data_IF_447587546085
#
_entry.id   IF_447587546085
#
_cell.length_a   1.000
_cell.length_b   1.000
_cell.length_c   1.000
_cell.angle_alpha   90.00
_cell.angle_beta   90.00
_cell.angle_gamma   90.00
#
_symmetry.space_group_name_H-M   'P 1'
#
loop_
_entity.id
_entity.type
_entity.pdbx_description
1 polymer ?
#
# COMPACT_ATOMS: atom_id res chain seq x y z
N UNK A 1 14.05 8.63 17.13
CA UNK A 1 14.39 7.09 17.30
C UNK A 1 15.14 6.67 15.93
N UNK A 2 15.93 5.66 16.12
CA UNK A 2 16.37 4.76 15.40
C UNK A 2 16.60 3.42 15.52
N UNK A 3 16.49 2.48 14.61
CA UNK A 3 16.38 1.15 14.62
C UNK A 3 17.64 0.65 13.52
N UNK A 4 18.25 -0.61 13.84
CA UNK A 4 19.02 -1.03 13.32
C UNK A 4 18.53 -2.37 13.62
N UNK A 5 18.02 -3.77 12.57
CA UNK A 5 17.00 -4.82 12.88
C UNK A 5 17.74 -5.45 11.90
N UNK A 6 18.43 -6.88 12.87
CA UNK A 6 18.68 -7.70 11.97
C UNK A 6 17.91 -9.19 11.70
N UNK A 7 17.88 -9.71 10.92
CA UNK A 7 16.93 -10.97 10.80
C UNK A 7 18.34 -12.19 11.04
N UNK A 8 18.20 -12.93 12.57
CA UNK A 8 19.04 -13.39 12.57
C UNK A 8 18.99 -15.11 13.11
N UNK A 9 20.16 -16.22 12.63
CA UNK A 9 19.71 -17.46 12.85
C UNK A 9 20.05 -17.38 14.57
N UNK A 10 20.32 -16.82 14.85
CA UNK A 10 20.86 -16.45 17.17
C UNK A 10 21.31 -15.06 16.93
N UNK A 11 20.63 -15.22 18.42
CA UNK A 11 21.09 -13.52 19.17
C UNK A 11 21.07 -13.74 20.08
N UNK A 12 22.30 -13.54 20.49
CA UNK A 12 22.55 -13.62 22.30
C UNK A 12 23.23 -12.75 23.06
N UNK A 13 22.81 -12.35 24.19
CA UNK A 13 23.65 -10.92 25.05
C UNK A 13 23.49 -11.86 26.45
N UNK A 14 24.44 -11.12 26.98
CA UNK A 14 24.95 -11.35 28.64
C UNK A 14 25.46 -9.96 28.89
N UNK A 15 25.14 -9.40 29.96
CA UNK A 15 25.41 -8.26 31.06
C UNK A 15 25.76 -8.60 32.44
N UNK A 16 27.06 -7.92 32.23
CA UNK A 16 28.29 -8.48 33.62
C UNK A 16 27.00 -7.92 34.86
N UNK A 17 27.49 -8.80 35.79
CA UNK A 17 26.76 -8.71 37.61
C UNK A 17 27.25 -7.35 38.16
N UNK A 18 27.85 -6.40 37.61
CA UNK A 18 27.80 -5.11 38.05
C UNK A 18 26.95 -4.15 37.92
N UNK A 19 26.03 -4.34 37.20
CA UNK A 19 25.09 -3.71 36.18
C UNK A 19 24.33 -2.71 37.86
N UNK A 20 24.25 -1.62 37.68
CA UNK A 20 22.95 -0.31 38.53
C UNK A 20 21.81 -1.08 38.74
N UNK A 21 21.72 -1.42 39.71
CA UNK A 21 20.20 -2.20 39.80
C UNK A 21 19.21 -1.18 39.66
N UNK A 22 19.06 -0.11 39.03
CA UNK A 22 18.36 0.57 38.42
C UNK A 22 17.71 0.04 36.72
N UNK A 23 18.20 -0.44 36.30
CA UNK A 23 18.15 -1.34 34.98
C UNK A 23 17.19 -2.36 34.98
N UNK A 24 16.26 -1.74 34.48
CA UNK A 24 15.31 -2.70 33.67
C UNK A 24 15.92 -3.42 32.84
N UNK A 25 15.13 -4.81 32.83
CA UNK A 25 15.58 -5.38 31.58
C UNK A 25 16.25 -6.79 31.73
N UNK A 26 16.35 -7.81 31.02
CA UNK A 26 16.41 -9.47 30.89
C UNK A 26 17.75 -9.16 31.21
N UNK A 27 18.35 -9.24 31.77
CA UNK A 27 20.36 -9.75 32.34
C UNK A 27 20.86 -10.74 30.90
N UNK A 28 19.95 -11.90 30.64
CA UNK A 28 20.82 -12.61 29.51
C UNK A 28 19.33 -13.39 28.95
N UNK A 29 19.45 -13.41 27.53
CA UNK A 29 18.59 -13.81 26.90
C UNK A 29 19.51 -14.86 25.64
N UNK A 30 19.17 -15.81 24.90
CA UNK A 30 19.27 -16.12 23.45
C UNK A 30 17.87 -16.65 23.03
N UNK A 31 18.15 -15.99 21.31
CA UNK A 31 16.74 -16.46 20.88
C UNK A 31 17.51 -16.67 19.69
N UNK A 32 17.03 -18.01 18.82
CA UNK A 32 17.12 -18.38 17.63
C UNK A 32 15.90 -18.28 16.60
N UNK A 33 16.18 -18.01 15.54
CA UNK A 33 15.38 -17.52 14.47
C UNK A 33 14.29 -15.96 14.94
N UNK A 34 15.29 -15.23 15.19
CA UNK A 34 15.04 -14.10 15.75
C UNK A 34 15.11 -12.66 15.06
N UNK A 35 14.29 -11.75 15.39
CA UNK A 35 14.26 -10.44 14.81
C UNK A 35 15.29 -9.80 16.00
N UNK A 36 16.46 -9.06 15.84
CA UNK A 36 17.35 -8.70 17.09
C UNK A 36 17.24 -7.26 16.26
N UNK A 37 16.81 -6.24 17.49
CA UNK A 37 16.46 -4.50 16.67
C UNK A 37 17.21 -3.62 17.92
N UNK A 38 18.07 -3.64 17.21
CA UNK A 38 19.30 -2.47 18.10
C UNK A 38 18.59 -0.70 17.88
N UNK A 39 18.52 0.05 19.51
CA UNK A 39 17.22 0.44 19.63
C UNK A 39 17.81 1.89 19.98
N UNK A 40 18.25 2.84 19.28
CA UNK A 40 18.52 4.15 19.78
C UNK A 40 17.31 4.87 20.08
N UNK A 41 17.00 5.88 20.95
CA UNK A 41 16.27 6.85 21.65
C UNK A 41 16.92 7.96 21.86
N UNK A 42 16.25 8.84 20.96
CA UNK A 42 17.05 10.67 20.64
C UNK A 42 16.16 11.43 21.48
N UNK A 43 16.66 12.94 21.52
CA UNK A 43 16.54 13.95 22.29
C UNK A 43 15.44 14.11 22.02
N UNK A 44 14.88 13.99 20.52
CA UNK A 44 13.77 14.67 19.87
C UNK A 44 12.73 13.76 20.28
N UNK A 45 12.68 12.48 20.74
CA UNK A 45 11.53 11.58 20.88
C UNK A 45 10.83 11.85 22.07
N UNK A 46 11.07 12.88 22.72
CA UNK A 46 10.56 13.24 24.48
C UNK A 46 9.17 14.13 23.92
N UNK A 47 9.12 14.45 22.54
CA UNK A 47 8.03 15.37 22.13
C UNK A 47 6.94 14.98 21.81
N UNK A 48 6.89 13.73 21.59
CA UNK A 48 5.69 13.08 21.45
C UNK A 48 5.89 11.26 21.86
N UNK A 49 6.36 10.44 23.04
CA UNK A 49 6.69 9.51 23.59
C UNK A 49 5.96 8.09 22.72
N UNK A 50 4.84 8.38 22.89
CA UNK A 50 3.84 7.50 22.76
C UNK A 50 3.58 7.42 20.95
N UNK A 51 3.62 8.25 20.47
CA UNK A 51 3.33 8.42 19.17
C UNK A 51 4.91 7.62 18.30
N UNK A 52 5.90 7.86 19.20
CA UNK A 52 6.87 7.51 19.07
C UNK A 52 7.31 5.67 19.42
N UNK A 53 6.96 5.16 19.96
CA UNK A 53 6.34 4.08 20.45
C UNK A 53 5.66 3.32 19.64
N UNK A 54 4.56 3.61 19.17
CA UNK A 54 3.34 3.27 18.03
C UNK A 54 4.23 2.84 16.69
N UNK A 55 4.75 4.16 16.91
CA UNK A 55 5.99 3.92 14.82
C UNK A 55 6.61 2.68 15.23
N UNK A 56 7.05 2.54 16.57
CA UNK A 56 8.52 2.11 16.66
C UNK A 56 8.00 0.10 16.52
N UNK A 57 6.81 0.64 17.14
CA UNK A 57 6.07 -1.12 17.13
C UNK A 57 5.54 -1.78 15.92
N UNK A 58 4.67 -0.94 15.18
CA UNK A 58 4.98 -0.76 13.26
C UNK A 58 5.78 -1.40 12.63
N UNK A 59 7.15 -0.52 12.93
CA UNK A 59 7.62 -0.32 12.20
C UNK A 59 8.60 -2.40 12.76
N UNK A 60 8.92 -2.53 13.66
CA UNK A 60 9.48 -4.37 14.27
C UNK A 60 8.26 -5.13 13.78
N UNK A 61 6.91 -4.64 13.77
CA UNK A 61 5.79 -5.86 13.38
C UNK A 61 5.77 -6.13 12.12
N UNK A 62 5.90 -4.96 11.32
CA UNK A 62 6.07 -5.43 9.99
C UNK A 62 7.31 -5.80 9.29
N UNK A 63 8.14 -5.89 9.64
CA UNK A 63 9.34 -6.72 9.77
C UNK A 63 9.36 -8.02 10.42
N UNK A 64 8.81 -8.08 11.45
CA UNK A 64 8.43 -9.34 11.89
C UNK A 64 7.47 -10.33 10.83
N UNK A 65 6.81 -9.94 10.86
CA UNK A 65 5.69 -10.30 9.50
C UNK A 65 6.33 -10.96 8.42
N UNK A 66 6.82 -9.92 7.98
CA UNK A 66 7.31 -9.74 6.50
C UNK A 66 8.55 -11.03 6.54
N UNK A 67 9.29 -11.22 7.57
CA UNK A 67 10.82 -12.42 8.00
C UNK A 67 10.04 -13.23 8.38
N UNK A 68 8.82 -13.88 8.93
CA UNK A 68 8.28 -14.58 9.77
C UNK A 68 8.56 -14.71 10.93
N UNK A 69 9.42 -13.48 11.42
CA UNK A 69 10.06 -13.76 12.97
C UNK A 69 9.36 -14.03 14.05
N UNK A 70 9.21 -14.64 14.63
CA UNK A 70 8.08 -14.66 15.71
C UNK A 70 8.41 -13.76 17.47
N UNK A 71 10.12 -14.26 17.38
CA UNK A 71 10.51 -13.99 18.81
C UNK A 71 11.40 -12.26 17.97
N UNK A 72 11.61 -11.83 19.18
CA UNK A 72 11.54 -10.14 18.97
C UNK A 72 12.83 -9.98 20.23
N UNK A 73 14.06 -9.13 19.87
CA UNK A 73 15.00 -8.58 20.49
C UNK A 73 15.20 -7.47 20.52
N UNK A 74 14.96 -6.48 21.48
CA UNK A 74 14.99 -4.59 21.33
C UNK A 74 16.45 -5.04 22.34
N UNK A 75 17.41 -4.97 22.08
CA UNK A 75 18.67 -4.34 22.23
C UNK A 75 19.58 -2.52 22.25
N UNK A 76 19.07 -1.91 23.65
CA UNK A 76 19.37 -0.82 23.57
C UNK A 76 20.61 -0.03 23.33
N UNK A 77 20.74 0.70 22.06
CA UNK A 77 22.09 1.40 22.26
C UNK A 77 22.48 2.53 21.84
N UNK A 78 22.90 3.56 22.24
CA UNK A 78 23.14 5.16 21.80
C UNK A 78 24.34 5.57 21.12
N UNK A 79 24.70 4.23 19.82
CA UNK A 79 25.64 4.64 19.35
C UNK A 79 24.93 4.72 17.41
N UNK A 80 23.89 4.63 17.80
CA UNK A 80 22.95 4.70 15.72
C UNK A 80 22.73 6.29 15.38
N UNK A 81 22.40 6.79 16.43
CA UNK A 81 21.76 8.73 16.49
C UNK A 81 23.35 9.57 16.49
N UNK A 82 22.37 10.59 16.35
CA UNK A 82 23.43 11.62 16.59
C UNK A 82 23.32 12.47 17.81
N UNK A 83 22.30 12.21 18.54
CA UNK A 83 21.98 12.57 19.49
C UNK A 83 21.18 11.79 20.33
N UNK A 84 21.47 10.95 21.23
CA UNK A 84 21.06 10.43 22.48
C UNK A 84 20.41 10.66 23.49
N UNK A 85 19.31 10.38 23.36
CA UNK A 85 18.56 10.51 24.74
C UNK A 85 18.97 10.13 26.28
N UNK A 86 19.38 10.70 27.14
CA UNK A 86 19.46 10.32 28.39
C UNK A 86 18.69 8.77 28.72
N UNK A 87 19.35 7.86 29.46
CA UNK A 87 19.72 6.54 30.60
C UNK A 87 17.80 6.65 30.91
N UNK A 88 17.62 7.82 31.43
CA UNK A 88 16.12 7.61 32.35
C UNK A 88 15.05 7.66 30.97
N UNK A 89 15.00 8.80 30.03
CA UNK A 89 14.16 8.87 29.07
C UNK A 89 14.23 7.29 28.16
N UNK A 90 15.23 7.19 27.88
CA UNK A 90 15.32 5.65 26.98
C UNK A 90 14.78 4.80 27.55
N UNK A 91 15.44 4.55 28.71
CA UNK A 91 14.63 3.33 29.56
C UNK A 91 13.20 3.17 29.51
N UNK A 92 12.55 4.31 29.88
CA UNK A 92 11.19 4.75 29.41
C UNK A 92 10.26 4.11 28.36
N UNK A 93 10.84 4.96 26.83
CA UNK A 93 10.19 4.68 25.75
C UNK A 93 10.59 3.26 25.58
N UNK A 94 11.71 3.10 25.98
CA UNK A 94 12.11 1.39 25.27
C UNK A 94 10.70 0.14 26.20
N UNK A 95 11.04 0.61 27.94
CA UNK A 95 9.75 -0.20 28.40
C UNK A 95 8.61 -0.05 27.95
N UNK A 96 7.82 0.76 27.17
CA UNK A 96 6.59 1.28 27.06
C UNK A 96 6.69 0.63 25.41
N UNK A 97 7.46 0.26 24.37
CA UNK A 97 7.77 -0.35 23.77
C UNK A 97 7.74 -2.20 23.60
N UNK A 98 8.54 -2.20 24.37
CA UNK A 98 8.20 -3.60 24.62
C UNK A 98 7.21 -4.04 25.45
N UNK A 99 6.61 -3.68 26.35
CA UNK A 99 4.72 -3.47 26.66
C UNK A 99 3.78 -3.74 25.47
N UNK A 100 4.14 -2.63 24.34
CA UNK A 100 3.32 -2.40 23.60
C UNK A 100 3.29 -3.79 22.53
N UNK A 101 4.69 -3.81 22.32
CA UNK A 101 4.91 -5.22 21.53
C UNK A 101 4.85 -6.66 21.99
N UNK A 102 4.53 -6.94 23.52
CA UNK A 102 3.49 -7.85 23.69
C UNK A 102 2.22 -8.02 23.95
N UNK A 103 1.10 -6.78 23.81
CA UNK A 103 0.44 -6.97 23.43
C UNK A 103 0.03 -7.51 21.88
N UNK A 104 -1.50 -8.64 22.61
CA UNK A 104 -1.59 -9.54 21.64
C UNK A 104 -0.39 -11.00 21.12
N UNK A 105 0.89 -10.94 22.39
CA UNK A 105 1.89 -11.96 21.67
C UNK A 105 1.91 -12.68 22.97
N UNK A 106 1.05 -13.48 23.59
CA UNK A 106 1.33 -14.34 24.29
C UNK A 106 1.78 -15.52 23.92
N UNK A 107 2.61 -16.37 24.84
CA UNK A 107 3.29 -17.75 24.45
C UNK A 107 3.35 -17.97 25.85
N UNK A 108 2.68 -19.72 26.38
CA UNK A 108 2.66 -20.18 27.57
C UNK A 108 3.46 -20.64 28.04
N UNK A 109 5.13 -20.67 27.07
CA UNK A 109 6.32 -20.98 27.79
C UNK A 109 7.74 -19.86 27.77
N UNK A 110 7.51 -18.83 26.96
CA UNK A 110 8.34 -17.44 27.19
C UNK A 110 7.65 -16.32 26.46
N UNK A 111 7.99 -15.29 26.68
CA UNK A 111 7.76 -14.10 26.34
C UNK A 111 8.67 -13.93 24.80
N UNK A 112 7.59 -13.99 24.05
CA UNK A 112 8.35 -13.20 21.96
C UNK A 112 9.23 -12.27 22.39
N UNK A 113 8.97 -11.45 23.34
CA UNK A 113 9.32 -10.21 23.39
C UNK A 113 10.45 -9.51 24.64
N UNK A 114 11.67 -9.66 24.08
CA UNK A 114 12.70 -9.86 25.39
C UNK A 114 13.39 -8.70 25.05
N UNK A 115 13.65 -7.64 25.83
CA UNK A 115 14.72 -6.51 26.02
C UNK A 115 15.94 -6.71 26.82
N UNK A 116 17.11 -6.47 26.64
CA UNK A 116 18.12 -6.38 27.04
C UNK A 116 17.85 -4.67 28.28
N UNK A 117 18.92 -5.17 29.11
CA UNK A 117 18.92 -3.83 30.32
C UNK A 117 19.83 -2.77 29.58
N UNK A 118 19.50 -1.66 30.13
CA UNK A 118 20.14 -0.29 29.69
C UNK A 118 22.02 -0.77 30.04
N UNK A 119 22.93 -0.60 29.67
CA UNK A 119 24.40 -0.31 30.45
C UNK A 119 25.14 -0.61 29.17
N UNK A 120 26.25 -0.24 29.87
CA UNK A 120 27.76 -0.27 29.25
C UNK A 120 28.79 -1.37 28.64
N UNK A 121 27.63 -2.75 29.73
CA UNK A 121 29.01 -4.01 29.87
C UNK A 121 27.91 -4.74 29.26
N UNK A 122 27.48 -4.83 28.09
CA UNK A 122 26.61 -6.11 27.18
C UNK A 122 27.53 -6.83 26.51
N UNK A 123 27.90 -7.84 26.81
CA UNK A 123 28.82 -8.68 25.63
C UNK A 123 27.13 -9.49 24.60
N UNK A 124 27.56 -9.28 23.43
CA UNK A 124 26.05 -9.80 22.71
C UNK A 124 26.93 -11.30 21.52
N UNK A 125 26.50 -11.97 20.86
CA UNK A 125 26.76 -12.58 19.63
C UNK A 125 25.46 -12.58 19.14
N UNK A 126 25.66 -12.14 17.24
CA UNK A 126 24.70 -12.51 16.15
C UNK A 126 25.32 -13.24 15.14
N UNK A 127 24.70 -13.97 14.70
CA UNK A 127 24.79 -14.49 13.75
C UNK A 127 23.42 -14.01 12.60
N UNK A 128 23.70 -13.15 11.67
CA UNK A 128 22.82 -12.86 10.42
C UNK A 128 22.67 -13.73 9.90
N UNK A 129 21.21 -13.91 8.71
CA UNK A 129 20.59 -14.57 7.93
C UNK A 129 21.59 -14.14 6.51
N UNK A 130 21.73 -15.09 5.85
CA UNK A 130 22.06 -14.42 4.83
C UNK A 130 21.11 -14.00 3.23
N UNK A 131 20.57 -12.84 3.48
CA UNK A 131 19.57 -12.67 2.45
C UNK A 131 19.48 -10.98 2.31
N UNK A 132 18.85 -10.35 0.74
CA UNK A 132 18.84 -8.85 1.06
C UNK A 132 18.54 -8.37 2.34
N UNK A 133 17.22 -8.67 2.82
CA UNK A 133 15.89 -8.11 3.62
C UNK A 133 16.91 -8.80 5.38
N UNK A 134 17.81 -9.01 5.49
CA UNK A 134 18.19 -9.78 6.56
C UNK A 134 19.20 -8.38 7.57
N UNK A 135 19.55 -7.18 7.11
CA UNK A 135 19.62 -6.21 7.28
C UNK A 135 18.98 -5.27 7.10
N UNK A 136 18.19 -4.19 8.45
CA UNK A 136 17.51 -3.24 7.91
C UNK A 136 18.04 -1.89 8.96
N UNK A 137 17.87 -0.75 8.47
CA UNK A 137 17.88 0.51 9.02
C UNK A 137 16.24 1.46 9.50
N UNK A 138 15.79 1.89 10.36
CA UNK A 138 15.19 2.65 10.32
C UNK A 138 14.92 3.73 11.13
N UNK A 139 14.38 5.07 10.62
CA UNK A 139 14.26 5.90 11.18
C UNK A 139 13.03 6.97 11.81
N UNK A 140 12.46 6.99 12.86
CA UNK A 140 11.47 7.22 13.48
C UNK A 140 11.70 8.87 13.56
N UNK A 141 10.55 9.60 13.42
CA UNK A 141 10.51 10.69 13.93
C UNK A 141 9.22 11.31 14.49
N UNK A 142 8.99 11.94 15.66
CA UNK A 142 7.78 12.77 16.15
C UNK A 142 7.12 13.67 15.40
N UNK A 143 7.67 13.82 14.00
CA UNK A 143 6.96 15.08 12.98
C UNK A 143 5.35 14.77 12.73
N UNK A 144 5.11 13.21 12.67
CA UNK A 144 3.57 12.94 12.63
C UNK A 144 2.40 13.42 14.21
N UNK A 145 2.78 14.26 14.75
CA UNK A 145 1.58 14.71 16.01
C UNK A 145 0.36 14.90 15.45
N UNK A 146 -0.20 14.68 14.45
CA UNK A 146 -1.30 15.02 13.84
C UNK A 146 -2.07 14.09 14.19
N UNK A 147 -2.36 12.87 14.87
CA UNK A 147 -3.41 12.05 14.83
C UNK A 147 -3.64 11.49 16.71
N UNK A 148 -5.13 11.81 16.67
CA UNK A 148 -5.94 11.36 17.92
C UNK A 148 -5.84 9.83 18.01
N UNK A 149 -6.13 9.56 19.51
CA UNK A 149 -6.25 8.24 19.84
C UNK A 149 -6.43 6.83 18.91
N UNK A 150 -6.33 6.03 19.81
CA UNK A 150 -6.66 4.60 19.00
C UNK A 150 -7.67 4.41 19.22
N UNK A 151 -9.13 5.11 17.93
CA UNK A 151 -10.30 4.46 17.67
C UNK A 151 -10.44 3.65 16.72
N UNK A 152 -11.10 2.22 16.75
CA UNK A 152 -11.41 1.15 16.07
C UNK A 152 -10.87 1.55 14.55
N UNK A 153 -10.53 0.26 14.16
CA UNK A 153 -9.50 0.15 12.39
C UNK A 153 -11.10 0.24 11.11
N UNK A 154 -12.06 0.99 11.42
CA UNK A 154 -12.97 1.56 10.16
C UNK A 154 -12.71 2.44 9.48
N UNK A 155 -11.91 2.41 8.33
CA UNK A 155 -11.84 3.79 7.44
C UNK A 155 -12.81 4.01 7.09
N UNK A 156 -13.03 5.80 7.73
CA UNK A 156 -13.62 6.84 7.53
C UNK A 156 -13.94 6.92 5.77
N UNK A 157 -15.52 6.59 5.62
CA UNK A 157 -16.01 6.68 4.69
C UNK A 157 -17.10 7.35 4.01
N UNK A 158 -16.93 8.31 3.13
CA UNK A 158 -18.22 9.17 2.75
C UNK A 158 -18.32 9.59 1.13
N UNK A 159 -19.26 9.94 0.80
CA UNK A 159 -19.29 10.62 -0.78
C UNK A 159 -19.48 12.14 -0.92
N UNK A 160 -18.57 12.43 -1.64
CA UNK A 160 -18.07 13.50 -1.98
C UNK A 160 -19.20 13.91 -3.25
N UNK A 161 -19.26 15.05 -3.25
CA UNK A 161 -20.24 15.11 -4.47
C UNK A 161 -19.43 16.70 -5.41
N UNK A 162 -20.03 17.33 -6.28
CA UNK A 162 -19.36 18.09 -7.30
C UNK A 162 -19.18 19.53 -6.99
N UNK A 163 -20.65 19.47 -6.32
CA UNK A 163 -20.71 20.97 -5.31
C UNK A 163 -20.31 21.18 -3.69
N UNK A 164 -19.07 20.24 -3.55
CA UNK A 164 -18.38 19.76 -2.30
C UNK A 164 -19.68 19.63 -1.21
N UNK A 165 -20.10 19.24 -1.18
CA UNK A 165 -21.35 18.86 -0.50
C UNK A 165 -20.86 17.18 0.26
N UNK A 166 -20.94 16.56 0.97
CA UNK A 166 -20.34 15.56 1.92
C UNK A 166 -21.78 14.59 2.49
N UNK A 167 -21.97 13.65 2.26
CA UNK A 167 -22.55 12.79 3.16
C UNK A 167 -22.11 11.30 3.43
N UNK A 168 -22.31 11.06 4.65
CA UNK A 168 -21.45 9.64 5.31
C UNK A 168 -22.12 8.18 4.39
N UNK A 169 -21.14 7.55 3.42
CA UNK A 169 -21.93 6.14 3.01
C UNK A 169 -22.48 5.29 3.97
N UNK A 170 -22.69 5.55 5.27
CA UNK A 170 -23.80 4.61 5.74
C UNK A 170 -25.43 5.39 5.99
N UNK A 171 -25.33 6.59 5.91
CA UNK A 171 -26.30 7.65 6.18
C UNK A 171 -26.90 7.28 4.30
N UNK A 172 -26.02 7.27 3.70
CA UNK A 172 -26.47 7.14 1.96
C UNK A 172 -27.24 6.21 2.08
N UNK A 173 -26.29 4.51 2.39
CA UNK A 173 -27.01 3.49 2.76
C UNK A 173 -28.43 3.20 3.04
N UNK A 174 -28.68 3.71 4.71
CA UNK A 174 -29.79 4.16 5.54
C UNK A 174 -30.86 4.62 4.73
N UNK A 175 -30.52 5.46 3.52
CA UNK A 175 -31.47 6.23 3.85
C UNK A 175 -32.76 6.17 2.63
N UNK A 176 -32.38 4.66 1.96
CA UNK A 176 -33.80 3.70 1.18
C UNK A 176 -33.61 4.18 0.15
N UNK A 177 -33.80 3.24 -1.19
CA UNK A 177 -34.73 3.69 -2.82
C UNK A 177 -35.64 2.88 -2.78
N UNK A 178 -36.71 3.49 -3.36
CA UNK A 178 -37.91 2.69 -3.99
C UNK A 178 -37.30 1.69 -4.89
N UNK A 179 -37.87 0.53 -4.75
CA UNK A 179 -37.69 -0.49 -5.28
C UNK A 179 -37.74 -0.68 -6.89
N UNK A 180 -37.25 0.35 -7.63
CA UNK A 180 -36.83 0.63 -8.95
C UNK A 180 -35.14 1.23 -9.61
N UNK A 181 -34.67 1.48 -8.07
CA UNK A 181 -32.79 2.21 -8.10
C UNK A 181 -31.63 1.24 -8.56
N UNK A 182 -31.60 -0.31 -8.42
CA UNK A 182 -30.53 -1.16 -8.64
C UNK A 182 -29.89 -1.14 -9.74
N UNK A 183 -30.42 -0.10 -10.86
CA UNK A 183 -29.19 0.66 -11.96
C UNK A 183 -28.47 1.54 -11.58
N UNK A 184 -28.50 2.33 -9.93
CA UNK A 184 -27.74 3.32 -10.21
C UNK A 184 -26.36 2.65 -9.45
N UNK A 185 -25.33 2.78 -10.12
CA UNK A 185 -23.85 2.21 -10.19
C UNK A 185 -23.35 2.95 -8.37
N UNK A 186 -23.90 4.06 -7.94
CA UNK A 186 -23.19 4.70 -7.01
C UNK A 186 -23.71 3.73 -5.30
N UNK A 187 -25.17 3.83 -5.80
CA UNK A 187 -26.10 2.55 -5.21
C UNK A 187 -25.59 1.32 -4.78
N UNK A 188 -25.33 0.56 -5.66
CA UNK A 188 -24.62 -0.58 -5.92
C UNK A 188 -23.19 -0.48 -5.34
N UNK A 189 -22.34 0.51 -5.63
CA UNK A 189 -21.34 0.30 -4.80
C UNK A 189 -20.96 0.65 -3.61
N UNK A 190 -22.22 1.20 -2.86
CA UNK A 190 -22.64 1.95 -1.50
C UNK A 190 -22.92 0.82 -0.66
N UNK A 191 -24.23 0.40 -1.30
CA UNK A 191 -24.38 -1.02 -0.60
C UNK A 191 -23.46 -2.38 -0.37
N UNK A 192 -22.79 -2.18 -1.41
CA UNK A 192 -21.76 -3.45 -1.45
C UNK A 192 -20.57 -3.07 -0.41
N UNK A 193 -20.16 -1.98 -0.47
CA UNK A 193 -19.02 -1.55 0.76
C UNK A 193 -19.67 -1.95 2.17
N UNK A 194 -20.74 -1.19 1.97
CA UNK A 194 -21.38 -1.09 3.71
C UNK A 194 -22.11 -2.74 4.12
N UNK A 195 -22.39 -3.13 2.99
CA UNK A 195 -22.57 -5.06 3.76
C UNK A 195 -21.61 -6.17 4.11
N UNK A 196 -20.34 -5.64 3.29
CA UNK A 196 -19.31 -5.82 3.23
C UNK A 196 -18.41 -6.08 4.74
N UNK A 197 -18.76 -4.50 4.82
CA UNK A 197 -18.24 -4.09 6.66
C UNK A 197 -19.16 -4.88 7.58
N UNK A 198 -20.04 -4.99 7.25
CA UNK A 198 -21.04 -5.35 8.29
C UNK A 198 -20.81 -7.49 8.51
N UNK A 199 -20.43 -7.89 7.64
CA UNK A 199 -19.96 -9.04 7.35
C UNK A 199 -18.28 -9.30 8.15
N UNK A 200 -17.48 -8.24 7.92
CA UNK A 200 -16.33 -8.40 8.57
C UNK A 200 -16.13 -8.67 10.25
N UNK A 201 -17.16 -7.87 10.66
CA UNK A 201 -18.04 -7.92 12.31
C UNK A 201 -17.83 -9.72 12.27
N UNK A 202 -17.46 -10.57 11.76
CA UNK A 202 -18.58 -11.71 12.15
C UNK A 202 -16.87 -13.16 12.16
N UNK A 203 -15.80 -12.53 11.46
CA UNK A 203 -14.43 -13.36 11.25
C UNK A 203 -14.72 -14.09 10.00
N UNK A 204 -14.03 -13.51 9.26
CA UNK A 204 -12.86 -14.24 8.03
C UNK A 204 -12.37 -13.13 7.60
N UNK A 205 -11.31 -12.25 8.28
CA UNK A 205 -10.75 -11.18 7.77
C UNK A 205 -9.40 -11.54 6.61
N UNK A 206 -9.47 -11.72 5.44
CA UNK A 206 -8.52 -11.79 4.79
C UNK A 206 -8.89 -12.18 3.19
N UNK A 207 -10.50 -11.98 2.56
CA UNK A 207 -10.86 -12.02 1.23
C UNK A 207 -11.51 -10.38 0.85
N UNK A 208 -10.62 -9.59 0.73
CA UNK A 208 -11.61 -8.38 0.08
C UNK A 208 -10.94 -8.08 -1.03
N UNK A 209 -11.54 -8.55 -1.89
CA UNK A 209 -11.73 -8.27 -3.39
C UNK A 209 -13.34 -8.86 -4.36
N UNK A 210 -14.00 -7.86 -4.60
CA UNK A 210 -14.92 -8.25 -5.72
C UNK A 210 -13.68 -8.15 -6.98
N UNK A 211 -13.59 -9.39 -7.22
CA UNK A 211 -13.29 -9.93 -8.49
C UNK A 211 -14.76 -10.58 -8.78
N UNK A 212 -15.11 -10.70 -9.58
CA UNK A 212 -15.73 -11.56 -10.49
C UNK A 212 -14.50 -12.80 -10.47
N UNK A 213 -14.87 -13.74 -9.55
CA UNK A 213 -13.68 -14.51 -9.50
C UNK A 213 -12.75 -14.95 -10.81
N UNK A 214 -11.53 -14.22 -10.54
CA UNK A 214 -11.12 -14.66 -12.00
C UNK A 214 -10.48 -15.76 -12.51
N UNK A 215 -11.05 -17.06 -12.45
CA UNK A 215 -10.87 -18.02 -13.10
C UNK A 215 -10.84 -17.58 -14.65
N UNK A 216 -9.17 -17.29 -14.80
CA UNK A 216 -8.99 -16.99 -16.01
C UNK A 216 -9.56 -18.07 -17.01
N UNK A 217 -10.87 -17.13 -17.64
CA UNK A 217 -11.61 -17.56 -18.51
C UNK A 217 -10.86 -18.37 -19.74
N UNK A 218 -11.18 -19.66 -20.47
CA UNK A 218 -10.73 -20.30 -21.49
C UNK A 218 -11.36 -19.60 -22.03
N UNK A 219 -10.86 -18.21 -22.82
CA UNK A 219 -11.18 -17.39 -23.98
C UNK A 219 -11.64 -17.99 -25.14
N UNK A 220 -13.29 -18.10 -25.71
CA UNK A 220 -13.50 -18.58 -27.08
C UNK A 220 -12.49 -17.72 -27.95
N UNK A 221 -13.03 -18.03 -29.13
CA UNK A 221 -11.93 -17.44 -30.60
C UNK A 221 -12.47 -15.44 -30.67
N UNK A 222 -13.69 -15.51 -30.25
CA UNK A 222 -14.66 -14.42 -29.78
C UNK A 222 -14.28 -13.54 -29.07
N UNK A 223 -13.79 -14.08 -27.45
CA UNK A 223 -13.22 -13.71 -26.29
C UNK A 223 -12.22 -13.28 -26.73
N UNK A 224 -11.29 -13.86 -27.20
CA UNK A 224 -9.58 -13.56 -27.63
C UNK A 224 -9.56 -12.29 -28.58
N UNK A 225 -10.74 -12.11 -29.86
CA UNK A 225 -10.67 -11.05 -30.69
C UNK A 225 -10.75 -9.68 -29.71
N UNK A 226 -12.57 -9.56 -28.79
CA UNK A 226 -12.61 -8.89 -28.03
C UNK A 226 -11.39 -8.81 -27.07
N UNK A 227 -10.74 -9.25 -26.68
CA UNK A 227 -9.80 -8.95 -25.53
C UNK A 227 -8.43 -8.05 -26.52
N UNK A 228 -8.30 -8.36 -27.60
CA UNK A 228 -6.89 -7.88 -27.95
C UNK A 228 -7.42 -6.87 -29.12
N UNK A 229 -8.53 -6.41 -29.28
CA UNK A 229 -9.44 -5.09 -29.43
C UNK A 229 -9.40 -4.44 -28.45
N UNK A 230 -9.54 -4.79 -26.97
CA UNK A 230 -9.55 -4.08 -25.94
C UNK A 230 -8.25 -3.31 -25.71
N UNK A 231 -7.20 -4.38 -25.82
CA UNK A 231 -5.68 -4.18 -26.04
C UNK A 231 -5.10 -3.28 -26.79
N UNK A 232 -5.62 -3.25 -27.61
CA UNK A 232 -5.24 -2.40 -28.84
C UNK A 232 -5.93 -1.24 -28.97
N UNK A 233 -7.19 -0.86 -28.47
CA UNK A 233 -7.57 0.38 -28.19
C UNK A 233 -6.94 1.29 -26.93
N UNK A 234 -6.24 0.24 -25.95
CA UNK A 234 -6.18 1.16 -24.78
C UNK A 234 -4.60 1.31 -25.28
N UNK A 235 -3.53 0.86 -26.20
CA UNK A 235 -2.48 1.26 -26.28
C UNK A 235 -3.04 2.57 -27.37
N UNK A 236 -3.58 2.83 -28.52
CA UNK A 236 -3.96 4.15 -28.89
C UNK A 236 -4.65 5.21 -28.22
N UNK A 237 -5.72 4.53 -27.06
CA UNK A 237 -6.01 5.80 -26.37
C UNK A 237 -4.63 6.41 -25.26
N UNK A 238 -3.71 5.40 -25.21
CA UNK A 238 -2.20 6.11 -24.06
C UNK A 238 -1.78 6.45 -25.06
N UNK A 239 -1.28 6.83 -26.30
CA UNK A 239 -0.81 7.37 -27.33
C UNK A 239 -0.93 8.70 -27.60
N UNK A 240 -2.23 8.76 -27.91
CA UNK A 240 -3.32 9.73 -28.06
C UNK A 240 -2.80 10.88 -26.84
N UNK A 241 -3.05 10.03 -25.99
CA UNK A 241 -2.59 11.28 -24.32
C UNK A 241 -1.15 11.07 -24.09
N UNK A 242 -0.27 10.82 -25.10
CA UNK A 242 1.57 11.34 -25.24
C UNK A 242 2.30 10.50 -24.98
N UNK A 243 1.56 9.01 -24.42
CA UNK A 243 2.80 7.83 -23.89
C UNK A 243 3.33 7.32 -24.76
N UNK A 244 4.76 7.03 -24.42
CA UNK A 244 5.59 6.23 -26.14
C UNK A 244 5.27 4.44 -25.23
N UNK A 245 4.62 3.54 -26.13
CA UNK A 245 5.18 2.20 -26.15
C UNK A 245 6.29 2.01 -25.72
N UNK A 246 6.67 1.27 -24.75
CA UNK A 246 7.62 0.44 -24.70
C UNK A 246 7.52 -1.33 -23.83
N UNK A 247 8.17 -1.98 -25.04
CA UNK A 247 8.77 -3.22 -24.67
C UNK A 247 9.87 -3.56 -23.83
N UNK A 248 9.85 -3.89 -22.35
CA UNK A 248 10.83 -4.30 -21.69
C UNK A 248 11.02 -5.35 -21.83
N UNK A 249 12.49 -5.61 -22.10
CA UNK A 249 13.46 -6.75 -22.44
C UNK A 249 13.24 -7.76 -21.34
N UNK A 250 13.09 -7.74 -20.28
CA UNK A 250 12.72 -8.39 -18.85
C UNK A 250 11.19 -8.64 -18.79
N UNK A 251 10.35 -8.83 -19.33
CA UNK A 251 9.39 -9.77 -18.71
C UNK A 251 10.35 -10.90 -17.57
N UNK A 252 11.00 -10.14 -17.06
CA UNK A 252 11.28 -11.54 -15.73
C UNK A 252 9.70 -11.88 -15.46
N UNK A 253 9.34 -12.94 -16.08
CA UNK A 253 8.46 -13.91 -15.55
C UNK A 253 8.27 -13.93 -13.88
N UNK A 254 7.32 -12.93 -13.33
CA UNK A 254 8.14 -13.11 -11.44
C UNK A 254 6.71 -14.36 -11.46
N UNK A 255 7.59 -15.64 -11.67
CA UNK A 255 7.27 -16.83 -11.34
C UNK A 255 7.51 -17.42 -9.69
N UNK A 256 7.78 -16.18 -8.62
CA UNK A 256 8.30 -16.24 -7.33
C UNK A 256 6.76 -15.54 -6.99
N UNK A 257 6.07 -15.11 -7.45
CA UNK A 257 4.86 -14.27 -6.42
C UNK A 257 3.92 -14.71 -6.23
N UNK A 258 3.41 -14.52 -4.94
CA UNK A 258 2.29 -15.22 -4.53
C UNK A 258 1.32 -14.28 -5.68
N UNK A 259 0.29 -14.73 -5.73
CA UNK A 259 -1.15 -14.01 -6.21
C UNK A 259 -0.45 -12.65 -5.97
N UNK A 260 -0.73 -11.70 -7.32
CA UNK A 260 -0.69 -10.34 -7.10
C UNK A 260 -2.67 -9.85 -6.81
N UNK A 261 -2.59 -9.26 -5.73
CA UNK A 261 -3.63 -8.74 -5.31
C UNK A 261 -4.42 -7.89 -6.46
N UNK A 262 -5.90 -7.73 -6.80
CA UNK A 262 -5.78 -6.93 -8.01
C UNK A 262 -6.01 -5.46 -8.25
N UNK A 263 -5.69 -5.18 -6.50
CA UNK A 263 -5.60 -3.64 -5.57
C UNK A 263 -4.24 -2.63 -5.27
N UNK A 264 -3.26 -3.81 -5.57
CA UNK A 264 -1.83 -3.42 -5.31
C UNK A 264 -1.34 -2.86 -6.81
N UNK A 265 -0.72 -1.48 -6.91
CA UNK A 265 -0.86 -1.43 -7.93
C UNK A 265 0.42 -2.32 -8.66
N UNK A 266 0.93 -2.19 -9.78
CA UNK A 266 2.03 -2.91 -10.66
C UNK A 266 2.75 -2.45 -9.99
N UNK A 267 3.95 -3.50 -9.75
CA UNK A 267 5.48 -3.35 -9.11
C UNK A 267 6.03 -2.22 -10.16
N UNK A 268 7.01 -1.44 -9.60
CA UNK A 268 7.68 -0.29 -10.73
C UNK A 268 9.31 -1.33 -10.83
N UNK A 269 8.56 -1.43 -12.09
CA UNK A 269 9.91 -2.35 -12.89
C UNK A 269 11.16 -1.59 -13.41
N UNK A 270 12.43 -1.94 -13.22
CA UNK A 270 13.54 -0.85 -13.56
C UNK A 270 13.71 -0.93 -14.69
N UNK A 271 13.30 -0.99 -15.59
CA UNK A 271 13.00 -1.31 -17.28
C UNK A 271 12.10 0.22 -17.81
N UNK A 272 10.75 0.03 -16.14
CA UNK A 272 9.71 1.46 -17.18
C UNK A 272 11.19 2.79 -16.24
N UNK A 273 11.49 2.72 -15.00
CA UNK A 273 12.30 3.85 -14.45
C UNK A 273 12.86 4.16 -15.73
N UNK A 274 13.84 3.25 -16.08
CA UNK A 274 14.94 3.48 -16.98
C UNK A 274 14.27 4.25 -18.27
N UNK A 275 12.55 3.79 -18.96
CA UNK A 275 12.67 4.64 -20.00
C UNK A 275 11.92 5.86 -19.40
N UNK A 276 11.41 6.20 -18.15
CA UNK A 276 11.07 7.39 -17.68
C UNK A 276 12.15 8.03 -17.64
N UNK A 277 13.36 8.11 -17.05
CA UNK A 277 14.15 8.96 -17.28
C UNK A 277 15.21 8.83 -18.47
N UNK A 278 15.48 8.40 -19.61
CA UNK A 278 15.97 8.47 -20.91
C UNK A 278 14.61 9.66 -21.42
N UNK A 279 13.80 9.36 -21.19
CA UNK A 279 12.75 10.18 -21.71
C UNK A 279 12.99 12.25 -21.02
N UNK A 280 12.87 11.97 -20.15
CA UNK A 280 13.22 13.60 -19.27
C UNK A 280 14.52 13.43 -19.61
N UNK A 281 15.53 13.24 -19.99
CA UNK A 281 17.05 13.37 -20.61
C UNK A 281 16.81 14.23 -21.75
N UNK A 282 15.59 13.63 -23.06
CA UNK A 282 15.61 13.87 -23.94
C UNK A 282 14.20 14.66 -24.48
N UNK A 283 13.20 15.37 -23.62
CA UNK A 283 12.62 16.23 -23.67
C UNK A 283 11.76 16.84 -22.67
N UNK A 284 10.99 17.71 -23.11
CA UNK A 284 10.62 18.85 -22.11
C UNK A 284 9.09 18.78 -21.45
N UNK A 285 8.60 17.35 -21.97
CA UNK A 285 7.18 17.03 -21.65
C UNK A 285 6.94 15.91 -20.72
N UNK A 286 6.61 15.52 -19.54
CA UNK A 286 6.49 14.33 -18.58
C UNK A 286 6.54 12.91 -19.47
N UNK A 287 7.55 12.63 -18.91
CA UNK A 287 7.54 11.24 -19.27
C UNK A 287 7.04 10.09 -19.42
N UNK A 288 5.92 9.88 -19.91
CA UNK A 288 5.13 9.03 -20.27
C UNK A 288 5.31 7.87 -21.07
N UNK A 289 4.92 6.54 -20.64
CA UNK A 289 5.59 4.98 -21.36
C UNK A 289 4.12 4.48 -21.15
N UNK A 290 4.06 3.42 -21.88
CA UNK A 290 2.97 2.74 -21.74
C UNK A 290 3.77 0.91 -21.83
N UNK A 291 2.91 0.24 -21.65
CA UNK A 291 3.18 -1.14 -21.42
C UNK A 291 2.50 -2.29 -21.09
N UNK A 292 3.10 -3.70 -21.03
CA UNK A 292 1.63 -4.74 -20.67
C UNK A 292 2.35 -5.55 -19.53
N UNK A 293 2.01 -5.58 -18.69
CA UNK A 293 2.31 -6.73 -17.60
C UNK A 293 2.17 -7.94 -17.89
N UNK A 294 2.63 -9.42 -17.80
CA UNK A 294 1.95 -10.48 -17.56
C UNK A 294 2.23 -11.41 -16.70
N UNK A 295 1.57 -12.01 -15.81
CA UNK A 295 1.62 -12.51 -14.24
C UNK A 295 1.12 -14.00 -15.05
N UNK A 296 1.19 -15.02 -14.06
CA UNK A 296 0.92 -15.93 -13.81
C UNK A 296 -0.42 -15.99 -12.67
N UNK A 297 -1.65 -15.93 -13.27
CA UNK A 297 -2.75 -16.04 -12.74
C UNK A 297 -2.65 -17.18 -10.96
N UNK A 298 -3.64 -16.50 -9.91
CA UNK A 298 -3.24 -17.09 -8.43
C UNK A 298 -3.41 -18.93 -8.73
N UNK A 299 -4.62 -19.35 -9.88
CA UNK A 299 -4.98 -20.34 -10.12
C UNK A 299 -4.44 -21.70 -9.94
N UNK A 300 -3.70 -21.89 -9.16
CA UNK A 300 -2.88 -23.06 -8.72
C UNK A 300 -3.77 -24.19 -8.57
N UNK A 301 -5.01 -24.54 -9.82
CA UNK A 301 -5.55 -25.93 -9.65
C UNK A 301 -4.47 -27.26 -9.12
N UNK A 302 -4.93 -28.19 -8.34
CA UNK A 302 -3.96 -28.85 -7.85
C UNK A 302 -3.73 -29.82 -8.59
N UNK A 303 -3.49 -29.77 -10.26
CA UNK A 303 -3.64 -30.61 -11.39
C UNK A 303 -2.25 -30.62 -11.81
N UNK A 304 -1.59 -29.78 -11.81
CA UNK A 304 -0.25 -30.06 -12.21
C UNK A 304 0.01 -29.05 -13.53
N UNK A 305 -1.25 -28.25 -13.94
CA UNK A 305 -1.38 -27.67 -15.55
C UNK A 305 -0.47 -26.04 -15.34
N UNK A 306 0.33 -25.65 -16.10
CA UNK A 306 0.95 -24.39 -15.70
C UNK A 306 -0.27 -23.31 -15.75
N UNK A 307 -0.51 -22.26 -14.98
CA UNK A 307 -1.42 -21.53 -14.32
C UNK A 307 -1.66 -20.64 -15.62
N UNK A 308 -2.79 -19.94 -15.93
CA UNK A 308 -3.45 -19.47 -16.98
C UNK A 308 -2.59 -17.88 -16.36
N UNK A 309 -1.98 -17.35 -18.07
CA UNK A 309 -1.34 -15.85 -17.62
C UNK A 309 -2.56 -14.89 -17.86
N UNK A 310 -2.50 -14.09 -17.39
CA UNK A 310 -3.36 -12.62 -16.92
C UNK A 310 -2.41 -11.48 -17.74
N UNK A 311 -2.74 -10.58 -18.48
CA UNK A 311 -1.77 -9.17 -19.13
C UNK A 311 -2.81 -7.68 -18.41
N UNK A 312 -2.03 -6.99 -17.84
CA UNK A 312 -2.58 -5.67 -17.20
C UNK A 312 -1.81 -4.91 -18.18
N UNK A 313 -2.61 -3.35 -19.06
CA UNK A 313 -2.02 -2.93 -19.71
C UNK A 313 -1.43 -1.82 -18.55
N UNK A 314 -0.31 -0.90 -18.59
CA UNK A 314 -0.11 0.21 -17.73
C UNK A 314 0.20 1.35 -18.60
N UNK A 315 -0.07 2.50 -18.03
CA UNK A 315 1.00 3.71 -18.44
C UNK A 315 1.07 4.23 -17.17
N UNK A 316 2.38 4.55 -17.16
CA UNK A 316 3.41 5.74 -16.16
C UNK A 316 3.69 6.70 -16.67
N UNK A 317 3.67 7.60 -15.55
CA UNK A 317 4.15 8.90 -15.72
C UNK A 317 5.02 9.22 -14.38
N UNK A 318 6.46 9.35 -14.66
CA UNK A 318 6.93 10.42 -13.83
C UNK A 318 6.80 12.18 -14.08
N UNK A 319 6.60 12.54 -12.70
CA UNK A 319 6.23 14.01 -12.13
C UNK A 319 7.40 14.96 -12.29
N UNK A 320 7.48 15.63 -12.65
CA UNK A 320 8.46 16.70 -12.67
C UNK A 320 8.16 17.50 -11.00
N UNK A 321 7.04 17.74 -10.95
CA UNK A 321 6.98 18.82 -9.51
C UNK A 321 5.11 18.65 -9.23
N UNK A 322 4.84 19.24 -8.56
CA UNK A 322 3.01 18.68 -7.71
C UNK A 322 2.07 19.56 -8.93
N UNK A 323 2.14 20.52 -9.76
CA UNK A 323 1.33 20.93 -10.60
C UNK A 323 1.56 19.75 -12.09
N UNK A 324 2.89 19.24 -12.21
CA UNK A 324 2.89 17.70 -13.46
C UNK A 324 2.28 17.06 -12.38
N UNK A 325 2.37 16.44 -11.82
CA UNK A 325 1.49 15.39 -11.13
C UNK A 325 0.30 15.05 -10.77
N UNK A 326 -0.87 16.56 -10.89
CA UNK A 326 -2.07 16.56 -10.85
C UNK A 326 -2.51 16.58 -12.37
N UNK A 327 -1.48 16.88 -13.29
CA UNK A 327 -1.61 17.27 -14.51
C UNK A 327 -2.09 15.88 -14.75
N UNK A 328 -1.04 14.90 -14.72
CA UNK A 328 -0.70 13.67 -14.85
C UNK A 328 -1.90 12.56 -15.13
N UNK A 329 -2.31 13.14 -13.35
CA UNK A 329 -3.24 12.26 -12.90
C UNK A 329 -4.81 12.40 -13.76
N UNK A 330 -4.96 14.18 -14.16
CA UNK A 330 -6.11 14.08 -14.91
C UNK A 330 -6.06 13.77 -15.98
N UNK A 331 -4.65 13.90 -16.63
CA UNK A 331 -4.26 12.86 -18.00
C UNK A 331 -4.76 11.28 -17.83
N UNK A 332 -4.45 10.82 -17.17
CA UNK A 332 -4.62 9.10 -16.72
C UNK A 332 -6.33 9.14 -16.60
N UNK A 333 -7.13 10.00 -15.56
CA UNK A 333 -8.50 9.47 -15.24
C UNK A 333 -8.78 9.60 -16.78
N UNK A 334 -8.98 10.89 -17.94
CA UNK A 334 -9.45 10.86 -18.98
C UNK A 334 -9.25 9.44 -19.83
N UNK A 335 -8.33 9.08 -19.65
CA UNK A 335 -7.91 7.70 -20.62
C UNK A 335 -7.98 6.79 -19.66
N UNK A 336 -8.58 6.32 -18.49
CA UNK A 336 -9.50 5.55 -18.10
C UNK A 336 -11.13 6.08 -18.33
N UNK A 337 -11.91 7.11 -18.49
CA UNK A 337 -12.92 7.39 -18.65
C UNK A 337 -13.33 7.21 -20.29
N UNK A 338 -12.59 7.71 -20.97
CA UNK A 338 -12.61 7.34 -22.50
C UNK A 338 -12.82 5.87 -22.83
N UNK A 339 -11.68 5.01 -21.76
CA UNK A 339 -11.72 3.74 -21.88
C UNK A 339 -13.42 2.89 -21.62
N UNK A 340 -13.94 3.24 -20.22
CA UNK A 340 -15.30 2.95 -19.77
C UNK A 340 -16.28 3.43 -20.97
N UNK A 341 -15.99 4.59 -21.09
CA UNK A 341 -17.11 5.23 -21.67
C UNK A 341 -17.20 4.70 -23.40
N UNK A 342 -16.31 3.89 -24.52
CA UNK A 342 -16.08 3.09 -25.17
C UNK A 342 -16.20 2.05 -24.48
N UNK A 343 -16.50 1.16 -24.05
CA UNK A 343 -17.16 -0.26 -23.55
C UNK A 343 -18.57 -0.35 -22.80
N UNK A 344 -18.89 1.25 -23.33
CA UNK A 344 -20.69 1.76 -22.04
C UNK A 344 -20.66 1.45 -21.15
N UNK A 345 -18.89 1.86 -20.46
CA UNK A 345 -19.60 1.31 -18.66
C UNK A 345 -20.05 2.41 -18.23
N UNK A 346 -21.14 2.43 -17.28
CA UNK A 346 -21.36 3.16 -16.42
C UNK A 346 -20.61 3.33 -15.21
N UNK A 347 -19.68 4.20 -14.52
CA UNK A 347 -18.37 3.58 -13.90
C UNK A 347 -18.86 5.10 -12.95
N UNK A 348 -18.91 4.96 -11.20
CA UNK A 348 -18.32 5.71 -10.39
C UNK A 348 -16.87 5.85 -9.82
N UNK A 349 -16.52 6.34 -9.34
CA UNK A 349 -14.92 7.04 -8.49
C UNK A 349 -14.93 6.61 -7.25
N UNK A 350 -14.37 5.57 -7.17
CA UNK A 350 -13.75 5.30 -5.47
C UNK A 350 -12.15 5.56 -5.60
N UNK A 351 -12.37 6.84 -4.66
CA UNK A 351 -10.96 7.36 -4.38
C UNK A 351 -10.44 6.79 -2.93
N UNK A 352 -9.68 6.14 -2.65
CA UNK A 352 -9.08 5.52 -1.36
C UNK A 352 -8.19 6.06 -1.56
N UNK A 353 -7.38 6.97 -0.13
CA UNK A 353 -6.69 7.66 0.08
C UNK A 353 -6.14 7.54 1.66
N UNK A 354 -5.08 8.00 2.06
CA UNK A 354 -4.24 7.70 3.28
C UNK A 354 -5.00 8.91 3.81
N UNK A 355 -5.38 8.53 5.08
CA UNK A 355 -6.37 9.79 5.75
C UNK A 355 -5.33 10.74 6.45
N UNK A 356 -3.67 10.89 6.21
CA UNK A 356 -3.11 12.05 6.56
C UNK A 356 -2.92 13.00 5.26
N UNK A 357 -3.05 11.90 3.86
CA UNK A 357 -2.95 12.98 2.74
C UNK A 357 -4.28 13.63 2.42
N UNK A 358 -5.54 13.24 2.70
CA UNK A 358 -6.77 13.48 2.72
C UNK A 358 -7.09 14.86 3.48
N UNK A 359 -6.25 14.73 4.68
CA UNK A 359 -6.50 15.84 5.67
C UNK A 359 -5.55 17.06 5.15
N UNK A 360 -4.38 16.95 4.40
CA UNK A 360 -3.53 18.02 3.87
C UNK A 360 -3.97 18.52 2.50
N UNK A 361 -4.82 17.77 1.90
CA UNK A 361 -5.29 18.04 0.25
C UNK A 361 -6.56 18.02 0.28
N UNK A 362 -7.56 18.51 0.98
CA UNK A 362 -8.66 18.77 1.29
C UNK A 362 -8.80 19.73 -0.24
N UNK A 363 -8.51 20.67 -0.31
CA UNK A 363 -8.96 21.63 -1.10
C UNK A 363 -8.50 21.07 -2.93
N UNK A 364 -7.90 19.93 -2.89
CA UNK A 364 -7.69 19.43 -4.03
C UNK A 364 -8.62 18.24 -4.54
N UNK A 365 -9.27 17.86 -3.30
CA UNK A 365 -10.13 16.63 -3.37
C UNK A 365 -11.55 17.00 -3.63
N UNK A 366 -11.38 18.68 -3.40
CA UNK A 366 -12.68 19.16 -3.70
C UNK A 366 -12.71 19.69 -4.93
N UNK A 367 -11.47 19.73 -5.74
CA UNK A 367 -11.34 20.25 -7.10
C UNK A 367 -11.50 18.92 -7.86
N UNK A 368 -10.85 17.65 -7.59
CA UNK A 368 -10.80 16.34 -8.44
C UNK A 368 -12.39 15.98 -8.29
N UNK A 369 -13.54 16.75 -7.35
CA UNK A 369 -14.42 15.77 -7.73
C UNK A 369 -15.61 16.66 -8.75
N UNK A 370 -15.41 18.05 -8.55
CA UNK A 370 -15.73 18.67 -9.41
C UNK A 370 -15.01 18.73 -10.68
N UNK A 371 -13.78 18.06 -11.04
CA UNK A 371 -13.32 17.89 -12.26
C UNK A 371 -13.96 16.72 -12.76
N UNK A 372 -14.16 15.91 -12.21
CA UNK A 372 -14.88 14.54 -12.42
C UNK A 372 -16.21 14.84 -12.79
N UNK A 373 -16.87 15.50 -11.99
CA UNK A 373 -18.64 16.16 -12.80
C UNK A 373 -19.49 14.85 -12.28
N UNK A 374 -19.05 14.13 -11.21
CA UNK A 374 -19.87 13.12 -10.49
C UNK A 374 -19.62 12.88 -8.85
N UNK A 375 -20.58 11.98 -8.68
CA UNK A 375 -20.24 11.94 -7.10
C UNK A 375 -19.48 10.85 -7.20
N UNK A 376 -18.28 10.73 -6.45
CA UNK A 376 -17.05 10.31 -5.81
C UNK A 376 -17.30 9.77 -4.42
N UNK A 377 -17.06 8.39 -4.20
CA UNK A 377 -16.61 7.72 -3.01
C UNK A 377 -15.58 7.94 -2.43
N UNK A 378 -15.41 8.26 -1.22
CA UNK A 378 -14.10 8.41 -0.34
C UNK A 378 -13.99 7.39 0.57
N UNK A 379 -12.42 6.65 0.34
CA UNK A 379 -12.43 5.29 1.79
C UNK A 379 -11.05 6.32 2.08
N UNK A 380 -11.02 6.86 3.82
CA UNK A 380 -9.90 7.25 4.09
C UNK A 380 -9.33 6.10 5.17
N UNK A 381 -8.08 5.68 4.35
CA UNK A 381 -7.49 4.90 5.12
C UNK A 381 -6.23 5.15 6.04
N UNK A 382 -6.24 4.42 7.33
CA UNK A 382 -5.09 4.77 8.11
C UNK A 382 -4.02 3.82 7.87
N UNK A 383 -3.07 3.98 6.35
CA UNK A 383 -2.34 3.50 5.81
C UNK A 383 -0.94 3.04 6.31
N UNK A 384 -0.49 2.10 6.31
CA UNK A 384 0.78 1.74 6.97
C UNK A 384 2.15 2.53 6.02
N UNK A 385 3.49 3.13 6.18
CA UNK A 385 4.39 3.34 5.50
C UNK A 385 5.07 2.65 4.51
N UNK A 386 4.68 2.57 3.40
CA UNK A 386 4.74 2.04 1.65
C UNK A 386 3.91 1.56 1.06
N UNK A 387 2.20 1.99 1.56
CA UNK A 387 1.31 1.95 0.91
C UNK A 387 1.13 3.25 -0.01
N UNK A 388 0.86 3.22 -0.96
CA UNK A 388 0.25 4.42 -2.00
C UNK A 388 -0.60 5.40 -1.61
N UNK A 389 -0.29 6.85 -1.70
CA UNK A 389 -1.40 7.44 -0.43
C UNK A 389 -2.33 7.68 -1.15
N UNK A 390 -2.76 7.70 -2.88
CA UNK A 390 -3.80 8.15 -3.53
C UNK A 390 -4.07 6.81 -4.45
N UNK A 391 -4.91 5.83 -4.85
CA UNK A 391 -6.10 4.89 -5.51
C UNK A 391 -7.20 6.01 -6.07
N UNK A 392 -7.23 6.23 -7.65
CA UNK A 392 -8.54 6.23 -7.97
C UNK A 392 -9.12 5.71 -8.59
N UNK A 393 -9.85 4.25 -8.54
CA UNK A 393 -10.39 3.61 -9.20
C UNK A 393 -11.69 3.61 -9.56
N UNK A 394 -12.66 3.16 -10.72
CA UNK A 394 -13.55 3.31 -11.42
C UNK A 394 -14.49 2.14 -11.70
N UNK A 395 -15.40 2.39 -11.14
CA UNK A 395 -15.94 1.21 -10.60
C UNK A 395 -17.69 0.82 -11.40
N UNK A 396 -17.71 -0.36 -11.95
CA UNK A 396 -18.50 -0.14 -12.86
C UNK A 396 -19.70 -1.11 -12.27
N UNK A 397 -21.25 -0.80 -12.05
CA UNK A 397 -21.85 -2.44 -12.12
C UNK A 397 -22.40 -3.37 -13.27
N UNK A 398 -21.92 -4.20 -12.94
CA UNK A 398 -22.44 -5.29 -13.79
C UNK A 398 -22.54 -6.64 -13.43
N UNK A 399 -23.95 -7.82 -14.18
CA UNK A 399 -25.07 -8.30 -12.88
C UNK A 399 -24.80 -8.02 -11.78
N UNK A 400 -25.38 -6.43 -11.46
CA UNK A 400 -25.58 -6.40 -9.94
C UNK A 400 -24.50 -6.22 -9.07
N UNK A 401 -23.84 -6.27 -9.64
CA UNK A 401 -22.26 -6.69 -8.59
C UNK A 401 -21.24 -4.74 -9.59
N UNK A 402 -20.09 -4.62 -8.11
CA UNK A 402 -19.84 -3.94 -8.62
C UNK A 402 -18.27 -4.47 -9.06
N UNK A 403 -17.59 -3.78 -9.94
CA UNK A 403 -16.72 -4.57 -10.74
C UNK A 403 -15.56 -3.35 -10.82
N UNK A 404 -14.66 -3.37 -10.42
CA UNK A 404 -13.87 -2.51 -10.44
C UNK A 404 -12.75 -2.19 -11.87
N UNK A 405 -12.80 -1.44 -12.87
CA UNK A 405 -12.68 -1.19 -14.44
C UNK A 405 -10.85 -1.05 -14.94
N UNK A 406 -10.18 0.31 -14.57
CA UNK A 406 -9.39 1.03 -14.33
C UNK A 406 -9.19 1.89 -12.53
N UNK A 407 -7.94 1.82 -12.61
CA UNK A 407 -7.10 2.15 -11.46
C UNK A 407 -5.73 3.39 -12.01
N UNK A 408 -6.17 5.06 -10.96
CA UNK A 408 -5.06 5.66 -11.01
C UNK A 408 -4.32 5.71 -9.46
N UNK A 409 -3.00 5.15 -9.62
CA UNK A 409 -2.15 5.41 -8.29
C UNK A 409 -1.12 6.80 -8.16
N UNK A 410 -1.53 7.42 -7.22
CA UNK A 410 -0.24 8.03 -6.91
C UNK A 410 0.92 7.43 -6.18
N UNK A 411 2.39 7.47 -6.82
CA UNK A 411 3.23 6.91 -6.13
C UNK A 411 4.47 7.70 -5.78
N UNK A 412 5.37 7.12 -4.59
CA UNK A 412 6.46 8.07 -4.37
C UNK A 412 7.93 7.69 -5.32
N UNK A 413 8.35 8.64 -5.79
CA UNK A 413 9.30 8.80 -7.17
C UNK A 413 10.27 7.88 -7.28
N UNK A 414 10.98 7.47 -6.09
CA UNK A 414 11.71 7.07 -5.58
C UNK A 414 11.67 5.38 -5.54
N UNK A 415 12.35 4.01 -6.14
CA UNK A 415 12.20 3.06 -5.82
C UNK A 415 13.33 2.46 -4.28
N UNK A 416 14.27 3.38 -4.24
CA UNK A 416 14.67 3.32 -2.47
C UNK A 416 13.68 3.76 -1.17
N UNK A 417 12.51 4.66 -1.81
CA UNK A 417 11.93 5.64 -0.64
C UNK A 417 10.96 4.36 -0.75
N UNK A 418 10.34 3.30 -1.95
CA UNK A 418 9.90 1.53 -1.39
C UNK A 418 10.71 1.29 -0.16
N UNK A 419 11.71 1.40 0.20
CA UNK A 419 12.50 0.76 1.28
C UNK A 419 12.58 2.01 2.50
N UNK A 420 13.20 3.11 2.54
CA UNK A 420 13.14 4.25 3.24
C UNK A 420 12.37 5.35 3.15
N UNK A 421 11.45 5.97 4.18
CA UNK A 421 11.62 7.17 3.69
C UNK A 421 10.34 7.40 2.86
N UNK A 422 8.89 7.51 2.73
CA UNK A 422 8.40 8.40 2.74
C UNK A 422 7.55 8.86 3.56
N UNK A 423 7.76 10.44 3.69
CA UNK A 423 7.67 11.08 5.18
C UNK A 423 6.49 12.25 4.09
N UNK A 424 5.93 12.89 5.25
CA UNK A 424 4.55 13.62 5.26
C UNK A 424 3.95 14.13 3.64
N UNK A 425 2.83 13.93 3.72
CA UNK A 425 1.84 13.92 2.59
C UNK A 425 2.14 15.36 1.61
N UNK A 426 3.39 16.10 1.76
CA UNK A 426 4.25 16.87 1.10
C UNK A 426 4.76 16.34 -0.03
N UNK A 427 5.40 15.02 0.58
CA UNK A 427 6.62 14.33 -0.14
C UNK A 427 5.80 13.41 -1.41
N UNK A 428 4.73 12.70 -1.23
CA UNK A 428 4.29 12.09 -2.07
C UNK A 428 3.47 13.12 -3.76
N UNK A 429 3.98 14.11 -3.34
CA UNK A 429 3.18 14.64 -4.54
C UNK A 429 4.77 15.90 -4.94
N UNK A 430 5.96 15.24 -4.42
CA UNK A 430 7.37 15.99 -4.75
C UNK A 430 7.66 15.45 -6.13
N UNK A 431 8.86 16.65 -6.58
CA UNK A 431 9.70 16.45 -7.56
C UNK A 431 9.91 14.59 -7.74
N UNK A 432 9.48 14.24 -8.60
CA UNK A 432 9.76 12.26 -9.29
C UNK A 432 8.73 11.69 -8.77
N UNK A 433 7.69 11.96 -8.24
CA UNK A 433 6.66 11.21 -8.19
C UNK A 433 5.86 10.33 -9.29
N UNK A 434 5.72 9.03 -9.42
CA UNK A 434 5.36 8.13 -10.14
C UNK A 434 3.91 8.03 -10.34
N UNK A 435 2.94 8.36 -11.11
CA UNK A 435 1.75 7.72 -11.50
C UNK A 435 1.64 6.52 -12.30
N UNK A 436 1.00 5.77 -11.99
CA UNK A 436 0.67 3.99 -12.45
C UNK A 436 -0.88 4.42 -12.49
N UNK A 437 -1.10 3.90 -14.39
CA UNK A 437 -2.76 3.77 -14.21
C UNK A 437 -2.42 2.45 -14.81
N UNK A 438 -3.79 1.59 -14.33
CA UNK A 438 -3.97 0.34 -15.38
C UNK A 438 -5.40 0.43 -15.73
N UNK A 439 -5.49 0.82 -17.26
CA UNK A 439 -6.97 1.72 -17.77
C UNK A 439 -7.99 0.88 -17.61
N UNK A 440 -7.90 -0.39 -17.66
CA UNK A 440 -8.76 -1.30 -17.96
C UNK A 440 -8.63 -2.47 -16.77
N UNK A 441 -7.53 -2.33 -15.86
CA UNK A 441 -7.25 -3.34 -14.91
C UNK A 441 -6.87 -4.71 -15.75
N UNK A 442 -6.80 -6.18 -15.39
CA UNK A 442 -6.41 -7.08 -16.45
C UNK A 442 -7.62 -6.98 -17.68
N UNK A 443 -6.99 -7.71 -18.78
CA UNK A 443 -7.82 -8.03 -20.13
C UNK A 443 -8.39 -8.88 -20.17
N UNK A 444 -7.84 -9.79 -19.30
CA UNK A 444 -9.11 -11.23 -19.05
C UNK A 444 -10.24 -10.71 -18.35
N UNK A 445 -10.32 -9.70 -17.10
CA UNK A 445 -11.29 -8.75 -16.84
C UNK A 445 -12.22 -8.14 -17.16
N UNK A 446 -11.46 -7.58 -18.04
CA UNK A 446 -12.11 -5.95 -18.74
C UNK A 446 -12.96 -7.14 -20.09
N UNK A 447 -12.21 -8.25 -20.57
CA UNK A 447 -12.74 -8.95 -21.60
C UNK A 447 -14.32 -9.38 -21.17
N UNK A 448 -14.27 -10.17 -19.81
CA UNK A 448 -15.53 -10.91 -18.54
C UNK A 448 -16.05 -9.37 -18.70
N UNK A 449 -16.17 -8.59 -17.80
CA UNK A 449 -16.71 -7.22 -17.94
C UNK A 449 -17.64 -6.81 -19.44
N UNK A 450 -16.89 -6.48 -20.10
CA UNK A 450 -17.68 -6.46 -21.54
C UNK A 450 -18.71 -7.29 -21.92
N UNK A 451 -18.57 -9.03 -21.96
CA UNK A 451 -19.01 -9.81 -22.52
C UNK A 451 -20.36 -10.09 -21.48
N UNK A 452 -20.25 -10.05 -20.03
CA UNK A 452 -21.02 -9.88 -19.01
C UNK A 452 -22.16 -8.90 -19.24
N UNK A 453 -22.17 -7.64 -19.68
CA UNK A 453 -22.85 -6.80 -20.07
C UNK A 453 -24.10 -6.91 -21.31
N UNK A 454 -23.15 -7.65 -22.35
CA UNK A 454 -23.67 -7.86 -23.62
C UNK A 454 -24.75 -8.97 -23.61
N UNK A 455 -24.70 -9.48 -22.56
CA UNK A 455 -25.68 -10.54 -21.78
C UNK A 455 -27.29 -10.19 -21.20
#
# INVERSE_FOLDING_TARGET
MRLLVFHADSFRFDTDDGTDATATGTDTAEREDCLAAFVTVETGDETAPDATVADARDAILDLATTLRADDVVLYPTANLGDDPADAEMAGQVLAALEDDLRDGRESDDRPAVVRAPMGWNTSFVLAAKAHPLAEQSRQITAADATRDSPGTDCAEQEILFPEWSRQSLEAFHNAGTDAGATADPLRTLADHIVRHQNDEQHGDSQEYWVTARAATPRLTPQGTFVRDAIAEYVRAVAVDAGAVPIDPATDATDESRTPVDAVSPPPIRPAVLSALERRESTGPEPSVVCTATRVAAADADRSGQPGATVTTPEVWTKATDRSAARTALATQVDVVRRLARACALDTVPLLRVRASFAAENRAWLDRLVETLDEPMVVERRRGTRGEWPVALAFVATVAGQPVETGTVWLRPGDGRVAGEGAGSGEEAMAPGALLCCTPVGTLERATATVGARAT
#
